data_IF_341549006559
#
_entry.id   IF_341549006559
#
_cell.length_a   1.000
_cell.length_b   1.000
_cell.length_c   1.000
_cell.angle_alpha   90.00
_cell.angle_beta   90.00
_cell.angle_gamma   90.00
#
_symmetry.space_group_name_H-M   'P 1'
#
loop_
_entity.id
_entity.type
_entity.pdbx_description
1 polymer ?
#
# COMPACT_ATOMS: atom_id res chain seq x y z
N UNK A 1 -5.01 -1.64 -7.16
CA UNK A 1 -5.44 -1.31 -6.21
C UNK A 1 -4.76 0.15 -6.22
N UNK A 2 -5.89 1.45 -6.37
CA UNK A 2 -5.12 2.90 -7.07
C UNK A 2 -5.97 3.13 -5.86
N UNK A 3 -6.68 3.21 -4.97
CA UNK A 3 -7.45 4.05 -3.90
C UNK A 3 -6.51 4.74 -2.76
N UNK A 4 -6.71 5.80 -2.75
CA UNK A 4 -5.77 6.67 -1.47
C UNK A 4 -6.16 8.28 -1.84
N UNK A 5 -5.29 8.85 -0.91
CA UNK A 5 -5.52 10.55 -0.97
C UNK A 5 -4.13 10.72 0.17
N UNK A 6 -3.98 12.39 -0.26
CA UNK A 6 -2.82 12.27 1.00
C UNK A 6 -3.21 13.83 1.50
N UNK A 7 -3.28 14.03 2.58
CA UNK A 7 -3.42 15.34 3.52
C UNK A 7 -1.61 15.52 4.07
N UNK A 8 -1.65 17.00 3.26
CA UNK A 8 -0.16 17.61 4.01
C UNK A 8 -0.31 17.94 5.11
N UNK A 9 0.99 17.19 5.83
CA UNK A 9 0.66 17.68 7.60
C UNK A 9 2.44 17.07 7.82
N UNK A 10 2.73 17.78 9.10
CA UNK A 10 3.79 17.15 9.54
C UNK A 10 3.75 16.53 11.04
N UNK A 11 4.36 14.90 11.08
CA UNK A 11 4.29 14.29 12.15
C UNK A 11 3.90 14.98 13.70
N UNK A 12 4.24 15.96 13.94
CA UNK A 12 4.48 17.41 15.32
C UNK A 12 2.49 17.82 15.49
N UNK A 13 2.21 18.04 14.31
CA UNK A 13 1.18 18.85 14.30
C UNK A 13 -0.15 18.70 13.31
N UNK A 14 0.13 17.62 12.92
CA UNK A 14 -1.03 16.66 11.74
C UNK A 14 -1.85 16.65 13.07
N UNK A 15 -3.61 16.39 12.19
CA UNK A 15 -4.41 16.30 13.40
C UNK A 15 -4.49 14.59 13.67
N UNK A 16 -4.87 14.35 15.04
CA UNK A 16 -5.30 12.84 15.27
C UNK A 16 -6.56 12.11 14.83
N UNK A 17 -6.01 11.21 13.89
CA UNK A 17 -6.73 9.93 13.16
C UNK A 17 -5.94 10.44 11.69
N UNK A 18 -5.02 11.42 11.52
CA UNK A 18 -5.03 11.68 9.84
C UNK A 18 -4.17 10.26 9.68
N UNK A 19 -3.00 9.59 10.93
CA UNK A 19 -2.33 8.04 10.11
C UNK A 19 -3.67 6.94 9.90
N UNK A 20 -4.65 6.94 10.58
CA UNK A 20 -5.54 6.09 10.49
C UNK A 20 -6.18 6.11 9.20
N UNK A 21 -7.12 7.08 8.89
CA UNK A 21 -7.40 7.15 7.69
C UNK A 21 -6.65 7.33 6.50
N UNK A 22 -5.14 7.66 6.44
CA UNK A 22 -4.30 7.21 5.47
C UNK A 22 -4.46 5.88 5.13
N UNK A 23 -4.18 5.25 6.34
CA UNK A 23 -3.63 3.67 6.39
C UNK A 23 -4.40 2.81 5.65
N UNK A 24 -5.85 3.69 6.38
CA UNK A 24 -7.39 2.37 5.62
C UNK A 24 -7.57 2.82 4.52
N UNK A 25 -7.17 4.00 3.85
CA UNK A 25 -7.21 4.41 2.33
C UNK A 25 -6.02 3.56 1.60
N UNK A 26 -4.95 4.02 1.85
CA UNK A 26 -3.86 4.09 1.22
C UNK A 26 -3.16 2.44 1.30
N UNK A 27 -3.22 2.10 2.30
CA UNK A 27 -3.01 0.45 2.49
C UNK A 27 -4.08 -0.34 2.83
N UNK A 28 -4.77 -0.18 3.98
CA UNK A 28 -6.18 -1.35 4.10
C UNK A 28 -6.66 -1.88 3.01
N UNK A 29 -7.27 -0.69 2.30
CA UNK A 29 -7.74 -1.01 0.73
C UNK A 29 -7.39 -1.85 0.08
N UNK A 30 -5.78 -1.56 0.04
CA UNK A 30 -4.99 -2.91 -1.11
C UNK A 30 -4.82 -4.34 -0.62
N UNK A 31 -4.23 -4.18 0.78
CA UNK A 31 -4.41 -5.48 1.35
C UNK A 31 -5.42 -6.41 1.93
N UNK A 32 -6.72 -6.01 1.84
CA UNK A 32 -7.68 -6.40 2.13
C UNK A 32 -8.46 -6.84 0.75
N UNK A 33 -8.34 -6.18 -0.54
CA UNK A 33 -8.78 -6.40 -1.91
C UNK A 33 -7.58 -7.52 -2.31
N UNK A 34 -5.96 -7.15 -2.20
CA UNK A 34 -5.34 -8.48 -2.54
C UNK A 34 -5.76 -9.82 -1.76
N UNK A 35 -6.25 -9.84 -0.37
CA UNK A 35 -6.17 -10.99 0.26
C UNK A 35 -7.55 -11.67 0.43
N UNK A 36 -7.92 -11.28 -0.40
CA UNK A 36 -9.80 -11.45 -1.17
C UNK A 36 -9.74 -12.38 -2.36
N UNK A 37 -8.58 -12.04 -2.69
CA UNK A 37 -8.65 -12.66 -4.54
C UNK A 37 -7.13 -13.16 -4.74
N UNK A 38 -6.27 -13.15 -4.16
CA UNK A 38 -5.15 -13.90 -4.16
C UNK A 38 -5.23 -15.43 -3.81
N UNK A 39 -5.59 -16.21 -3.26
CA UNK A 39 -5.74 -17.57 -3.26
C UNK A 39 -6.91 -17.91 -4.74
N UNK A 40 -7.56 -17.06 -5.14
CA UNK A 40 -7.99 -17.84 -7.08
C UNK A 40 -7.01 -17.82 -7.51
N UNK A 41 -5.96 -16.48 -7.45
CA UNK A 41 -5.19 -15.86 -8.73
C UNK A 41 -3.83 -17.43 -8.08
N UNK A 42 -3.74 -18.18 -7.01
CA UNK A 42 -2.92 -19.41 -6.96
C UNK A 42 -3.56 -20.34 -7.51
N UNK A 43 -4.84 -20.57 -7.01
CA UNK A 43 -5.37 -21.64 -7.98
C UNK A 43 -5.60 -21.32 -9.40
N UNK A 44 -5.27 -20.68 -9.62
CA UNK A 44 -5.17 -20.39 -11.64
C UNK A 44 -3.99 -20.42 -12.16
N UNK A 45 -2.67 -20.37 -10.97
CA UNK A 45 -1.20 -19.87 -11.40
C UNK A 45 -0.92 -19.17 -12.46
N UNK A 46 -1.46 -17.92 -12.12
CA UNK A 46 -1.49 -17.20 -12.99
C UNK A 46 -2.46 -15.33 -12.01
N UNK A 47 -1.87 -14.43 -12.52
CA UNK A 47 -2.19 -12.80 -12.26
C UNK A 47 -1.51 -12.07 -11.71
N UNK A 48 -1.78 -10.61 -11.83
CA UNK A 48 -0.92 -9.42 -11.96
C UNK A 48 -2.03 -8.42 -10.87
N UNK A 49 -0.78 -8.04 -9.91
CA UNK A 49 -1.31 -7.01 -8.87
C UNK A 49 -0.65 -6.02 -9.20
N UNK A 50 -1.27 -4.81 -9.26
CA UNK A 50 -0.66 -3.57 -9.35
C UNK A 50 -1.54 -2.88 -8.26
N UNK A 51 0.22 -2.15 -7.21
CA UNK A 51 -0.15 -1.30 -6.48
C UNK A 51 -0.17 0.24 -7.13
N UNK A 52 -0.41 1.29 -7.00
CA UNK A 52 -0.08 2.98 -7.32
C UNK A 52 0.64 3.24 -5.92
N UNK A 53 1.40 3.37 -5.82
CA UNK A 53 2.59 3.69 -5.27
C UNK A 53 3.17 5.21 -5.32
N UNK A 54 4.05 5.93 -4.77
CA UNK A 54 4.58 7.08 -5.35
C UNK A 54 6.07 7.60 -5.15
N UNK A 55 6.00 8.11 -5.08
CA UNK A 55 7.84 8.67 -4.83
C UNK A 55 8.15 8.85 -3.01
N UNK A 56 6.96 9.09 -2.84
CA UNK A 56 7.13 9.26 -1.47
C UNK A 56 7.15 7.71 -0.89
N UNK A 57 6.68 6.72 -1.42
CA UNK A 57 7.11 5.39 -1.01
C UNK A 57 8.41 5.14 -0.60
N UNK A 58 9.48 5.75 -1.16
CA UNK A 58 10.83 5.20 -1.26
C UNK A 58 11.60 6.52 -1.04
N UNK A 59 11.04 7.99 -0.54
CA UNK A 59 11.59 9.35 -0.21
C UNK A 59 10.80 9.61 0.70
N UNK A 60 10.76 10.13 2.07
CA UNK A 60 10.21 10.96 3.08
C UNK A 60 10.40 12.66 2.00
N UNK A 61 9.94 13.32 2.81
CA UNK A 61 9.81 14.75 2.79
C UNK A 61 9.14 15.69 3.25
N UNK A 62 9.37 17.04 3.92
CA UNK A 62 9.07 17.70 4.57
C UNK A 62 6.85 18.05 4.37
N UNK A 63 6.18 17.92 4.48
CA UNK A 63 4.76 18.13 4.99
C UNK A 63 4.16 16.63 4.23
N UNK A 64 4.96 15.32 4.28
CA UNK A 64 4.87 14.11 3.58
C UNK A 64 4.43 12.93 4.68
N UNK A 65 4.39 13.85 6.06
CA UNK A 65 3.94 13.45 7.33
C UNK A 65 2.94 11.35 7.06
N UNK A 66 2.09 11.57 7.64
CA UNK A 66 1.30 10.00 7.71
C UNK A 66 1.01 9.64 5.83
N UNK A 67 1.13 10.38 5.17
CA UNK A 67 0.69 10.00 3.54
C UNK A 67 2.27 8.90 3.13
N UNK A 68 3.28 9.69 3.54
CA UNK A 68 4.75 8.91 3.24
C UNK A 68 4.56 7.73 3.98
N UNK A 69 4.25 7.20 5.05
CA UNK A 69 4.44 6.55 5.99
C UNK A 69 3.57 5.41 5.22
N UNK A 70 2.18 5.44 4.73
CA UNK A 70 1.25 4.94 4.33
C UNK A 70 1.64 4.66 3.11
N UNK A 71 2.59 5.29 2.09
CA UNK A 71 3.11 4.96 0.75
C UNK A 71 4.26 4.22 0.96
N UNK A 72 5.24 4.31 1.97
CA UNK A 72 6.34 3.34 2.32
C UNK A 72 5.76 1.90 2.89
N UNK A 73 4.28 1.50 3.25
CA UNK A 73 3.84 0.58 4.44
C UNK A 73 3.31 0.19 2.70
N UNK A 74 2.91 0.72 1.85
CA UNK A 74 1.98 0.03 0.06
C UNK A 74 3.30 -0.64 -0.41
N UNK A 75 4.40 0.00 -0.29
CA UNK A 75 5.79 -0.81 -1.07
C UNK A 75 6.04 -1.58 -0.30
N UNK A 76 5.78 -1.90 1.06
CA UNK A 76 6.36 -2.84 1.98
C UNK A 76 5.36 -3.73 1.40
N UNK A 77 3.85 -4.07 1.16
CA UNK A 77 3.18 -4.81 1.03
C UNK A 77 3.53 -5.55 -0.21
N UNK A 78 4.10 -4.50 -1.18
CA UNK A 78 3.86 -4.85 -2.96
C UNK A 78 5.62 -5.98 -2.78
N UNK A 79 6.49 -5.72 -1.80
CA UNK A 79 7.38 -6.48 -1.71
C UNK A 79 7.36 -7.96 -1.36
N UNK A 80 6.54 -7.63 0.02
CA UNK A 80 5.78 -9.12 0.38
C UNK A 80 5.07 -10.13 -0.42
N UNK A 81 4.12 -9.45 -1.17
CA UNK A 81 3.64 -10.09 -2.71
C UNK A 81 4.22 -10.67 -3.31
N UNK A 82 5.23 -10.11 -3.62
CA UNK A 82 6.53 -10.73 -4.69
C UNK A 82 7.03 -11.87 -4.43
N UNK A 83 7.67 -12.01 -3.06
CA UNK A 83 8.05 -13.00 -2.40
C UNK A 83 7.19 -13.91 -2.15
N UNK A 84 6.06 -13.94 -1.67
CA UNK A 84 5.30 -14.95 -1.12
C UNK A 84 4.37 -15.69 -2.78
N UNK A 85 4.73 -14.59 -3.64
CA UNK A 85 3.51 -15.23 -4.82
C UNK A 85 4.18 -15.35 -6.26
N UNK A 86 5.76 -15.16 -6.03
CA UNK A 86 6.44 -15.56 -7.38
C UNK A 86 6.44 -16.85 -7.70
N UNK A 87 6.85 -18.06 -6.71
CA UNK A 87 6.61 -19.60 -7.64
C UNK A 87 5.34 -19.67 -8.17
N UNK A 88 4.12 -19.44 -7.71
CA UNK A 88 3.12 -19.71 -8.39
C UNK A 88 2.79 -18.66 -9.39
N UNK A 89 3.33 -17.53 -10.31
CA UNK A 89 3.45 -17.11 -11.40
C UNK A 89 2.46 -16.02 -11.82
N UNK A 90 2.27 -15.65 -10.08
CA UNK A 90 1.17 -14.41 -10.04
C UNK A 90 2.55 -13.05 -9.93
N UNK A 91 1.84 -11.83 -10.32
CA UNK A 91 3.13 -10.73 -10.11
C UNK A 91 2.84 -9.35 -9.66
#
# INVERSE_FOLDING_TARGET
NNTGFFVPGEIASEPDGTLESMINANLYSAYYTTRGLVQIMKERRSGHIFNICSIASIKAYSNGGSYAISKFALLGLSKCLREELKQDNIR
#
